data_IF_461880717907
#
_entry.id   IF_461880717907
#
_cell.length_a   1.000
_cell.length_b   1.000
_cell.length_c   1.000
_cell.angle_alpha   90.00
_cell.angle_beta   90.00
_cell.angle_gamma   90.00
#
_symmetry.space_group_name_H-M   'P 1'
#
loop_
_entity.id
_entity.type
_entity.pdbx_description
1 polymer ?
#
# COMPACT_ATOMS: atom_id res chain seq x y z
N UNK A 1 8.34 7.22 -2.20
CA UNK A 1 7.55 7.22 -2.90
C UNK A 1 7.81 8.21 -3.97
N UNK A 2 7.84 9.60 -3.95
CA UNK A 2 8.18 11.17 -4.42
C UNK A 2 9.53 10.60 -5.50
N UNK A 3 10.58 10.50 -4.70
CA UNK A 3 11.59 9.93 -5.15
C UNK A 3 11.27 8.65 -7.00
N UNK A 4 10.60 7.84 -6.30
CA UNK A 4 10.23 6.62 -7.39
C UNK A 4 9.55 7.02 -8.28
N UNK A 5 8.13 7.85 -8.16
CA UNK A 5 7.79 8.65 -9.00
C UNK A 5 8.28 9.35 -9.71
N UNK A 6 9.50 10.51 -9.64
CA UNK A 6 10.11 10.71 -10.57
C UNK A 6 10.93 9.96 -11.17
N UNK A 7 11.67 8.65 -10.83
CA UNK A 7 12.27 8.26 -11.67
C UNK A 7 11.69 7.12 -12.54
N UNK A 8 10.32 6.96 -12.60
CA UNK A 8 9.39 6.30 -13.52
C UNK A 8 9.57 7.28 -14.35
N UNK A 9 8.69 9.02 -13.82
CA UNK A 9 8.75 9.81 -15.13
C UNK A 9 9.43 9.90 -16.14
N UNK A 10 11.56 9.78 -15.63
CA UNK A 10 12.16 10.19 -16.58
C UNK A 10 12.32 8.72 -17.32
N UNK A 11 12.31 7.50 -16.81
CA UNK A 11 12.09 6.94 -17.40
C UNK A 11 10.73 6.33 -18.31
N UNK A 12 10.03 7.16 -18.32
CA UNK A 12 9.15 7.78 -19.82
C UNK A 12 7.97 7.13 -18.95
N UNK A 13 7.38 7.45 -17.76
CA UNK A 13 6.10 7.30 -17.48
C UNK A 13 5.47 8.53 -17.26
N UNK A 14 5.07 9.30 -17.73
CA UNK A 14 4.15 10.56 -17.26
C UNK A 14 3.52 10.83 -16.24
N UNK A 15 2.74 9.75 -16.11
CA UNK A 15 1.14 9.69 -15.20
C UNK A 15 2.51 9.48 -13.67
N UNK A 16 3.28 9.41 -13.40
CA UNK A 16 3.95 9.28 -12.33
C UNK A 16 4.63 10.31 -12.16
N UNK A 17 4.23 11.43 -12.87
CA UNK A 17 4.83 12.73 -12.46
C UNK A 17 4.84 12.90 -11.19
N UNK A 18 5.24 13.67 -10.30
CA UNK A 18 5.36 13.90 -9.06
C UNK A 18 4.28 14.58 -8.34
N UNK A 19 4.12 15.93 -9.39
CA UNK A 19 2.88 16.94 -9.11
C UNK A 19 1.92 16.58 -9.32
N UNK A 20 1.30 15.19 -10.26
CA UNK A 20 0.32 14.65 -10.33
C UNK A 20 -0.19 13.39 -9.48
N UNK A 21 0.73 13.74 -8.47
CA UNK A 21 0.23 12.44 -7.35
C UNK A 21 -0.74 13.44 -6.25
N UNK A 22 -1.88 13.01 -6.29
CA UNK A 22 -3.11 13.82 -5.57
C UNK A 22 -3.88 13.00 -4.81
N UNK A 23 -3.52 11.76 -4.89
CA UNK A 23 -4.44 10.50 -3.71
C UNK A 23 -3.33 9.81 -3.36
N UNK A 24 -3.93 9.48 -1.77
CA UNK A 24 -3.21 8.30 -1.16
C UNK A 24 -4.09 7.53 -0.21
N UNK A 25 -4.25 5.95 -0.69
CA UNK A 25 -4.70 4.91 0.33
C UNK A 25 -3.52 4.48 1.42
N UNK A 26 -4.13 4.20 2.80
CA UNK A 26 -3.23 4.07 3.35
C UNK A 26 -3.88 2.85 4.38
N UNK A 27 -2.82 1.64 3.93
CA UNK A 27 -3.84 0.47 4.72
C UNK A 27 -4.16 0.09 5.88
N UNK A 28 -2.69 0.87 6.83
CA UNK A 28 -2.60 0.64 8.15
C UNK A 28 -1.31 2.00 9.03
N UNK A 29 -1.80 2.63 10.29
CA UNK A 29 -0.91 3.13 10.46
C UNK A 29 0.53 2.82 11.03
N UNK A 30 0.92 1.68 10.98
CA UNK A 30 2.41 1.22 11.12
C UNK A 30 3.34 2.10 10.64
N UNK A 31 4.62 2.79 11.16
CA UNK A 31 5.22 3.60 10.85
C UNK A 31 6.72 3.30 9.98
N UNK A 32 6.51 1.98 8.85
CA UNK A 32 7.09 1.77 8.00
C UNK A 32 6.42 1.99 6.35
N UNK A 33 4.83 1.69 7.17
CA UNK A 33 3.99 2.59 6.03
C UNK A 33 3.70 4.17 5.92
N UNK A 34 3.38 4.82 7.13
CA UNK A 34 3.44 6.24 7.07
C UNK A 34 4.93 7.18 6.85
N UNK A 35 6.19 6.63 7.25
CA UNK A 35 7.45 7.30 7.31
C UNK A 35 7.88 8.59 6.02
N UNK A 36 7.15 7.40 5.05
CA UNK A 36 6.93 8.89 3.63
C UNK A 36 5.65 9.38 3.45
N UNK A 37 4.94 9.22 4.30
CA UNK A 37 3.44 10.24 4.19
C UNK A 37 3.54 12.03 4.04
N UNK A 38 4.59 12.59 5.36
CA UNK A 38 4.73 13.80 4.63
C UNK A 38 5.56 14.14 3.43
N UNK A 39 6.89 13.80 2.92
CA UNK A 39 6.98 13.98 1.68
C UNK A 39 5.90 14.04 0.70
N UNK A 40 5.24 13.12 0.91
CA UNK A 40 4.08 12.95 -0.19
C UNK A 40 3.21 14.47 -0.17
N UNK A 41 3.30 14.93 0.91
CA UNK A 41 2.19 15.91 1.32
C UNK A 41 2.96 17.49 0.74
N UNK A 42 4.38 16.83 1.01
CA UNK A 42 5.33 18.50 0.81
C UNK A 42 6.17 18.25 -0.64
N UNK A 43 6.63 17.34 -1.27
CA UNK A 43 7.57 17.37 -2.03
C UNK A 43 6.93 17.82 -3.36
N UNK A 44 5.57 16.81 -3.49
CA UNK A 44 4.85 17.10 -4.85
C UNK A 44 4.12 18.71 -4.45
N UNK A 45 3.72 19.36 -3.67
CA UNK A 45 3.82 20.85 -3.32
C UNK A 45 4.79 21.80 -4.13
N UNK A 46 6.01 21.19 -3.61
CA UNK A 46 6.97 22.12 -3.72
C UNK A 46 7.60 21.74 -5.47
N UNK A 47 7.10 20.71 -6.32
CA UNK A 47 7.44 20.43 -7.67
C UNK A 47 5.64 21.11 -8.07
N UNK A 48 5.64 21.90 -7.63
CA UNK A 48 3.96 22.58 -8.50
C UNK A 48 2.87 21.65 -8.13
N UNK A 49 2.41 20.63 -7.81
CA UNK A 49 1.05 20.22 -7.35
C UNK A 49 0.37 21.42 -6.74
N UNK A 50 -0.93 21.74 -7.71
CA UNK A 50 -1.44 22.83 -6.87
C UNK A 50 -2.93 22.69 -6.62
N UNK A 51 -3.16 21.19 -6.34
CA UNK A 51 -4.66 20.86 -5.20
C UNK A 51 -4.01 20.07 -4.05
N UNK A 52 -5.09 20.22 -3.07
CA UNK A 52 -4.40 19.25 -2.05
C UNK A 52 -4.39 17.54 -2.69
N UNK A 53 -4.05 16.95 -1.31
CA UNK A 53 -3.74 15.74 -1.17
C UNK A 53 -4.83 14.77 -1.08
N UNK A 54 -5.61 14.01 -1.29
CA UNK A 54 -6.64 13.63 -0.50
C UNK A 54 -6.51 12.12 -0.47
N UNK A 55 -6.38 11.82 1.16
CA UNK A 55 -5.70 11.02 2.16
C UNK A 55 -6.74 10.14 1.91
N UNK A 56 -7.21 8.48 2.13
CA UNK A 56 -8.06 8.02 2.56
C UNK A 56 -7.12 6.73 3.60
N UNK A 57 -7.70 6.92 4.68
CA UNK A 57 -6.93 5.72 5.66
C UNK A 57 -8.05 5.12 6.99
N UNK A 58 -7.52 4.31 7.61
CA UNK A 58 -8.17 4.45 9.15
C UNK A 58 -8.10 5.13 9.80
N UNK A 59 -9.13 5.06 11.04
CA UNK A 59 -9.38 5.82 12.19
C UNK A 59 -7.93 6.29 12.36
N UNK A 60 -7.29 7.74 12.81
CA UNK A 60 -6.48 8.17 13.18
C UNK A 60 -5.37 8.90 12.50
N UNK A 61 -5.65 8.45 11.04
CA UNK A 61 -5.22 9.15 10.25
C UNK A 61 -5.17 10.87 9.65
N UNK A 62 -6.56 11.68 10.06
CA UNK A 62 -6.80 12.62 10.63
C UNK A 62 -5.81 13.06 11.68
N UNK A 63 -5.61 12.76 12.55
CA UNK A 63 -4.87 13.07 13.86
C UNK A 63 -3.85 12.93 13.55
N UNK A 64 -2.82 11.89 12.71
CA UNK A 64 -1.49 12.02 11.75
C UNK A 64 -1.29 13.04 11.40
N UNK A 65 -2.35 13.36 10.20
CA UNK A 65 -2.39 14.56 9.38
C UNK A 65 -2.18 15.77 9.83
N UNK A 66 -2.76 16.54 10.69
CA UNK A 66 -2.73 17.27 11.72
C UNK A 66 -1.79 17.49 12.43
N UNK A 67 -1.01 16.73 12.85
CA UNK A 67 0.18 16.81 13.59
C UNK A 67 1.45 16.88 12.71
N UNK A 68 1.25 16.21 11.60
CA UNK A 68 2.66 16.45 10.48
C UNK A 68 2.77 17.92 9.85
N UNK A 69 1.28 18.08 9.71
CA UNK A 69 1.18 19.62 9.09
C UNK A 69 1.46 20.87 10.16
N UNK A 70 1.49 20.45 11.13
CA UNK A 70 2.01 21.15 12.45
C UNK A 70 3.39 21.64 12.55
N UNK A 71 3.65 20.11 12.53
CA UNK A 71 5.22 19.64 12.67
C UNK A 71 5.99 20.47 10.95
N UNK A 72 5.81 20.89 9.85
CA UNK A 72 6.13 21.31 9.07
C UNK A 72 5.66 23.01 9.23
N UNK A 73 4.66 23.34 9.60
CA UNK A 73 4.51 24.26 9.83
C UNK A 73 5.17 25.43 9.93
N UNK A 74 6.13 25.67 10.30
CA UNK A 74 7.55 26.67 10.05
C UNK A 74 7.77 26.46 8.53
N UNK A 75 7.91 25.62 7.64
CA UNK A 75 8.35 25.35 6.25
C UNK A 75 7.10 26.08 5.51
N UNK A 76 6.14 25.73 5.68
CA UNK A 76 4.99 25.83 5.27
C UNK A 76 4.68 27.53 5.19
N UNK A 77 4.78 28.09 6.18
CA UNK A 77 4.73 29.42 6.43
C UNK A 77 5.45 30.14 5.57
N UNK A 78 6.97 29.82 6.01
CA UNK A 78 8.23 30.47 5.06
C UNK A 78 8.08 30.38 3.50
N UNK A 79 7.74 29.28 2.75
CA UNK A 79 7.35 28.87 1.52
C UNK A 79 6.06 29.76 1.33
N UNK A 80 5.23 29.97 1.96
CA UNK A 80 4.08 30.58 1.34
C UNK A 80 4.30 32.25 1.74
N UNK A 81 4.95 32.95 2.28
CA UNK A 81 5.21 34.33 2.89
C UNK A 81 6.66 34.51 1.89
N UNK A 82 7.86 34.21 1.61
CA UNK A 82 9.00 34.24 1.41
C UNK A 82 9.11 34.52 -0.18
N UNK A 83 10.22 34.48 -1.00
CA UNK A 83 10.74 34.54 -2.66
C UNK A 83 10.02 32.94 -3.04
N UNK A 84 9.85 32.47 -2.79
CA UNK A 84 9.47 30.84 -3.21
C UNK A 84 8.19 31.06 -4.08
N UNK A 85 8.07 31.04 -5.34
CA UNK A 85 6.65 31.25 -5.68
C UNK A 85 5.62 29.48 -5.52
N UNK A 86 5.61 29.51 -3.74
CA UNK A 86 4.62 28.87 -3.59
C UNK A 86 3.08 29.16 -3.83
N UNK A 87 2.17 28.18 -4.27
CA UNK A 87 0.96 27.87 -4.24
C UNK A 87 0.16 27.49 -2.92
N UNK A 88 -1.10 28.07 -2.26
CA UNK A 88 -1.32 28.07 -1.25
C UNK A 88 -2.46 27.16 -1.03
N UNK A 89 -2.28 25.77 -1.96
CA UNK A 89 -3.23 24.94 -1.97
C UNK A 89 -2.81 23.60 -2.16
N UNK A 90 -1.74 23.14 -2.72
CA UNK A 90 -1.07 21.86 -3.07
C UNK A 90 -0.57 21.27 -1.54
N UNK A 91 -0.09 21.98 -0.55
CA UNK A 91 0.37 21.69 0.92
C UNK A 91 -0.61 21.48 1.75
N UNK A 92 -2.18 21.50 1.35
CA UNK A 92 -3.52 20.83 2.07
C UNK A 92 -3.78 19.05 1.83
N UNK A 93 -4.29 19.08 2.89
CA UNK A 93 -4.67 17.77 2.53
C UNK A 93 -6.52 17.77 3.04
N UNK A 94 -7.14 17.01 2.23
CA UNK A 94 -8.37 16.56 2.53
C UNK A 94 -7.99 15.07 3.11
N UNK A 95 -8.32 14.75 3.99
CA UNK A 95 -8.80 13.52 4.98
C UNK A 95 -10.24 12.76 5.11
N UNK A 96 -10.15 11.53 4.35
CA UNK A 96 -11.45 10.87 4.49
C UNK A 96 -11.10 9.46 5.16
N UNK A 97 -11.25 9.29 6.52
CA UNK A 97 -11.45 8.08 7.57
C UNK A 97 -12.31 7.30 6.55
N UNK A 98 -11.66 5.86 6.70
CA UNK A 98 -12.65 4.74 5.58
C UNK A 98 -13.30 4.02 6.64
N UNK A 99 -14.21 3.63 5.79
CA UNK A 99 -14.89 2.40 6.41
C UNK A 99 -15.42 1.21 5.17
N UNK A 100 -15.25 -0.10 5.43
CA UNK A 100 -15.63 -0.88 4.83
C UNK A 100 -16.64 -0.64 3.78
N UNK A 101 -16.38 -0.95 2.42
CA UNK A 101 -17.21 -0.35 1.09
C UNK A 101 -16.38 0.48 0.31
N UNK A 102 -17.45 1.20 -0.69
CA UNK A 102 -16.51 1.81 -1.86
C UNK A 102 -16.38 3.44 -1.65
N UNK A 103 -14.97 3.65 -1.65
CA UNK A 103 -14.21 4.73 -0.87
C UNK A 103 -13.74 5.99 -1.81
N UNK A 104 -13.76 5.61 -2.81
CA UNK A 104 -13.69 5.89 -3.72
C UNK A 104 -14.14 5.96 -5.17
N UNK A 105 -14.71 6.89 -6.30
CA UNK A 105 -14.58 6.50 -7.52
C UNK A 105 -14.94 7.63 -8.27
N UNK A 106 -13.89 7.51 -9.94
CA UNK A 106 -14.14 8.67 -10.78
C UNK A 106 -14.21 8.11 -12.03
N UNK A 107 -14.39 8.53 -13.39
CA UNK A 107 -14.73 8.04 -14.68
C UNK A 107 -13.63 6.60 -14.89
N UNK A 108 -12.53 6.46 -13.93
CA UNK A 108 -11.45 5.57 -14.18
C UNK A 108 -11.36 4.27 -13.41
N UNK A 109 -11.76 4.52 -12.26
CA UNK A 109 -11.49 3.66 -11.24
C UNK A 109 -12.53 4.03 -10.12
N UNK A 110 -12.67 2.51 -9.58
CA UNK A 110 -13.56 2.89 -8.21
C UNK A 110 -12.95 2.15 -7.12
N UNK A 111 -12.60 2.17 -6.09
CA UNK A 111 -11.92 1.83 -4.86
C UNK A 111 -13.00 1.72 -3.92
N UNK A 112 -12.68 -0.16 -3.28
CA UNK A 112 -13.24 -0.74 -2.67
C UNK A 112 -11.90 -1.01 -1.40
N UNK A 113 -12.49 -0.63 0.00
CA UNK A 113 -11.58 -1.14 1.39
C UNK A 113 -12.47 -1.74 1.60
N UNK A 114 -11.95 -2.93 2.15
CA UNK A 114 -12.00 -4.00 2.65
C UNK A 114 -11.45 -4.12 4.49
N UNK A 115 -12.14 -4.96 5.68
CA UNK A 115 -11.21 -4.64 6.87
C UNK A 115 -10.54 -6.11 6.65
N UNK A 116 -8.57 -6.20 7.13
CA UNK A 116 -8.10 -7.22 7.04
C UNK A 116 -6.81 -7.15 8.96
N UNK A 117 -7.17 -8.30 9.40
CA UNK A 117 -6.41 -8.56 10.65
C UNK A 117 -4.55 -8.14 10.37
N UNK A 118 -4.70 -7.19 11.03
CA UNK A 118 -3.35 -6.98 11.75
C UNK A 118 -3.06 -6.84 13.17
N UNK A 119 -2.92 -7.49 13.99
CA UNK A 119 -3.31 -7.39 15.77
C UNK A 119 -4.58 -6.38 15.33
N UNK A 120 -4.36 -5.47 16.46
CA UNK A 120 -5.65 -4.56 17.14
C UNK A 120 -5.45 -3.74 16.69
N UNK A 121 -4.64 -3.02 15.01
CA UNK A 121 -4.55 -2.16 14.43
C UNK A 121 -5.89 -2.21 13.06
N UNK A 122 -6.67 -0.63 13.27
CA UNK A 122 -7.82 -0.73 12.36
C UNK A 122 -6.95 -0.35 11.03
N UNK A 123 -6.99 -1.64 9.98
CA UNK A 123 -6.02 -2.14 8.93
C UNK A 123 -7.38 -2.49 7.76
N UNK A 124 -6.67 -2.06 6.56
CA UNK A 124 -7.73 -2.27 4.88
C UNK A 124 -6.68 -2.77 4.19
N UNK A 125 -7.59 -3.54 3.52
CA UNK A 125 -7.14 -4.13 1.77
C UNK A 125 -7.36 -3.35 1.07
N UNK A 126 -7.15 -3.02 0.06
CA UNK A 126 -8.22 -2.23 -1.36
C UNK A 126 -7.91 -2.90 -2.73
N UNK A 127 -9.36 -2.81 -2.66
CA UNK A 127 -9.80 -3.64 -4.53
C UNK A 127 -10.37 -2.28 -5.08
N UNK A 128 -9.16 -2.40 -6.39
CA UNK A 128 -9.23 -0.95 -7.81
C UNK A 128 -9.74 -1.58 -8.59
N UNK A 129 -11.01 -1.52 -9.11
CA UNK A 129 -11.67 -1.49 -10.70
C UNK A 129 -11.60 -0.48 -11.60
N UNK A 130 -10.79 -1.23 -12.52
CA UNK A 130 -10.98 -0.29 -13.36
C UNK A 130 -11.92 -0.97 -14.87
N UNK A 131 -12.47 0.08 -15.52
CA UNK A 131 -13.20 -0.66 -16.61
C UNK A 131 -12.10 -2.39 -17.10
N UNK A 132 -10.93 -2.30 -17.80
CA UNK A 132 -10.51 -3.90 -18.20
C UNK A 132 -9.39 -4.20 -16.51
N UNK A 133 -9.81 -3.64 -15.47
CA UNK A 133 -8.68 -4.93 -14.58
C UNK A 133 -9.14 -4.54 -13.25
N UNK A 134 -9.00 -6.02 -12.11
CA UNK A 134 -9.28 -5.48 -10.98
C UNK A 134 -8.25 -5.95 -10.63
N UNK A 135 -7.78 -5.18 -9.39
CA UNK A 135 -6.17 -5.18 -9.03
C UNK A 135 -6.43 -5.02 -7.35
N UNK A 136 -6.70 -6.51 -6.21
CA UNK A 136 -6.58 -6.14 -4.91
C UNK A 136 -4.77 -6.15 -4.61
N UNK A 137 -5.07 -5.05 -3.51
CA UNK A 137 -4.16 -5.13 -2.55
C UNK A 137 -4.53 -5.80 -1.47
N UNK A 138 -3.82 -6.60 -0.26
CA UNK A 138 -3.94 -7.05 1.02
C UNK A 138 -3.52 -6.06 2.34
N UNK A 139 -2.72 -5.01 2.05
CA UNK A 139 -1.96 -4.39 3.11
C UNK A 139 -1.44 -5.90 4.11
N UNK A 140 -1.35 -5.76 4.88
CA UNK A 140 -0.60 -6.08 5.85
C UNK A 140 -1.60 -6.92 6.79
N UNK A 141 -1.85 -7.97 6.57
CA UNK A 141 -2.77 -9.10 7.29
C UNK A 141 -2.24 -10.38 7.42
N UNK A 142 -2.40 -11.49 8.73
CA UNK A 142 -3.10 -12.86 8.88
C UNK A 142 -4.63 -12.95 7.70
N UNK A 143 -4.55 -14.09 7.48
CA UNK A 143 -5.13 -14.70 6.68
C UNK A 143 -6.64 -14.17 7.03
N UNK A 144 -7.52 -13.62 6.26
CA UNK A 144 -8.99 -13.39 6.55
C UNK A 144 -9.80 -13.65 5.24
N UNK A 145 -11.37 -14.39 5.61
CA UNK A 145 -12.16 -14.61 4.66
C UNK A 145 -12.47 -13.38 3.41
N UNK A 146 -12.46 -12.28 4.17
CA UNK A 146 -12.71 -11.23 3.05
C UNK A 146 -12.05 -10.80 2.11
N UNK A 147 -11.03 -11.21 2.37
CA UNK A 147 -9.87 -10.86 0.96
C UNK A 147 -9.83 -11.98 0.17
N UNK A 148 -10.20 -13.12 0.69
CA UNK A 148 -10.70 -14.45 -0.55
C UNK A 148 -12.02 -14.29 -1.03
N UNK A 149 -13.27 -13.55 -0.66
CA UNK A 149 -14.23 -13.62 -1.37
C UNK A 149 -14.26 -12.13 -1.87
N UNK A 150 -13.55 -10.97 -1.84
CA UNK A 150 -13.53 -9.79 -2.42
C UNK A 150 -12.57 -10.21 -3.30
N UNK A 151 -11.33 -10.91 -3.37
CA UNK A 151 -9.94 -11.11 -4.44
C UNK A 151 -10.48 -11.87 -5.60
N UNK A 152 -11.91 -12.89 -5.57
CA UNK A 152 -11.91 -13.88 -6.56
C UNK A 152 -11.71 -13.79 -7.97
N UNK A 153 -10.97 -14.23 -8.62
CA UNK A 153 -10.85 -14.03 -9.95
C UNK A 153 -10.54 -12.31 -10.09
N UNK A 154 -9.59 -11.97 -9.33
CA UNK A 154 -8.93 -10.56 -9.78
C UNK A 154 -7.85 -10.87 -10.89
N UNK A 155 -7.32 -10.13 -11.42
CA UNK A 155 -6.32 -9.65 -12.75
C UNK A 155 -5.27 -10.03 -12.20
N UNK A 156 -4.75 -9.24 -10.68
CA UNK A 156 -3.58 -8.88 -9.94
C UNK A 156 -4.09 -8.94 -8.69
N UNK A 157 -3.20 -10.39 -7.95
CA UNK A 157 -3.56 -10.30 -6.38
C UNK A 157 -1.75 -9.40 -5.84
N UNK A 158 -2.14 -8.69 -5.11
CA UNK A 158 -0.46 -7.55 -4.56
C UNK A 158 -0.80 -8.43 -3.14
N UNK A 159 0.39 -9.02 -2.74
CA UNK A 159 -0.29 -9.80 -0.90
C UNK A 159 1.49 -9.71 -0.25
N UNK A 160 1.45 -9.46 1.00
CA UNK A 160 2.29 -9.13 1.87
C UNK A 160 2.58 -10.95 2.10
N UNK A 161 4.00 -11.39 2.83
CA UNK A 161 4.33 -12.36 3.21
C UNK A 161 5.76 -12.68 3.62
N UNK A 162 5.47 -14.12 4.50
CA UNK A 162 6.64 -14.11 5.36
C UNK A 162 6.79 -15.50 4.82
N UNK A 163 8.29 -15.84 4.43
CA UNK A 163 8.60 -17.63 4.73
C UNK A 163 8.33 -18.72 5.65
N UNK A 164 7.62 -19.55 5.49
CA UNK A 164 6.81 -20.32 6.01
C UNK A 164 8.35 -20.80 7.09
N UNK A 165 9.66 -21.40 5.94
CA UNK A 165 10.58 -21.95 6.77
C UNK A 165 11.42 -21.26 7.52
N UNK A 166 11.39 -20.11 7.40
CA UNK A 166 12.36 -19.53 8.37
C UNK A 166 11.70 -18.62 9.63
N UNK A 167 9.95 -18.57 9.54
CA UNK A 167 9.37 -18.45 10.25
C UNK A 167 9.68 -19.82 11.58
N UNK A 168 9.59 -20.81 10.80
CA UNK A 168 9.86 -22.16 11.87
C UNK A 168 10.73 -22.02 12.57
N UNK A 169 11.91 -21.30 12.82
CA UNK A 169 13.04 -20.89 13.19
C UNK A 169 13.33 -19.86 14.35
N UNK A 170 12.10 -18.70 14.09
CA UNK A 170 11.90 -18.02 14.84
C UNK A 170 11.67 -18.04 16.71
N UNK A 171 12.13 -17.66 17.37
CA UNK A 171 11.69 -17.44 18.50
C UNK A 171 10.38 -17.50 18.65
N UNK A 172 9.68 -18.83 19.81
CA UNK A 172 8.08 -18.78 19.66
C UNK A 172 7.39 -17.32 20.33
N UNK A 173 7.76 -16.33 21.32
CA UNK A 173 6.61 -15.14 21.09
C UNK A 173 6.90 -14.46 19.77
N UNK A 174 7.99 -14.28 18.58
CA UNK A 174 7.60 -14.13 17.78
C UNK A 174 7.02 -14.62 16.43
N UNK A 175 6.85 -16.03 16.50
CA UNK A 175 5.73 -17.36 15.65
C UNK A 175 4.49 -16.37 16.16
N UNK A 176 4.35 -16.11 17.84
CA UNK A 176 2.79 -16.02 18.16
C UNK A 176 2.64 -14.68 17.70
N UNK A 177 3.55 -13.99 17.58
CA UNK A 177 3.17 -12.24 16.92
C UNK A 177 3.08 -12.66 15.49
N UNK A 178 3.96 -12.60 14.47
CA UNK A 178 3.47 -12.46 13.05
C UNK A 178 2.26 -13.76 12.72
N UNK A 179 1.88 -14.80 13.49
CA UNK A 179 0.84 -15.66 12.68
C UNK A 179 -0.59 -14.90 13.33
N UNK A 180 -0.61 -13.74 13.76
CA UNK A 180 -1.46 -13.02 14.39
C UNK A 180 -0.98 -11.49 13.38
N UNK A 181 -0.22 -11.58 12.63
CA UNK A 181 0.56 -9.95 12.27
C UNK A 181 0.18 -10.24 10.36
N UNK A 182 0.59 -11.34 10.06
CA UNK A 182 0.90 -11.47 9.01
C UNK A 182 0.80 -12.66 7.95
N UNK A 183 0.61 -13.38 6.87
CA UNK A 183 0.64 -14.26 6.22
C UNK A 183 2.24 -15.08 5.58
N UNK A 184 1.68 -16.19 6.19
CA UNK A 184 3.07 -17.09 5.20
C UNK A 184 3.07 -17.83 4.20
N UNK A 185 3.69 -18.05 3.12
CA UNK A 185 4.15 -18.51 1.85
C UNK A 185 2.74 -19.85 1.91
N UNK A 186 2.67 -20.24 3.07
CA UNK A 186 1.56 -21.70 2.44
C UNK A 186 0.51 -21.13 2.72
N UNK A 187 0.23 -20.38 3.71
CA UNK A 187 -0.96 -19.62 3.96
C UNK A 187 -1.45 -19.20 2.32
N UNK A 188 -0.73 -18.60 2.22
CA UNK A 188 -0.98 -17.79 0.85
C UNK A 188 -1.43 -18.34 -0.57
N UNK A 189 -0.49 -19.40 -0.66
CA UNK A 189 -0.75 -20.36 -1.34
C UNK A 189 -1.84 -21.03 -1.43
N UNK A 190 -2.40 -21.13 -0.39
CA UNK A 190 -3.84 -21.45 0.20
C UNK A 190 -4.71 -20.31 -0.60
N UNK A 191 -4.58 -19.07 -0.09
CA UNK A 191 -5.62 -18.34 -0.72
C UNK A 191 -5.47 -17.95 -2.24
N UNK A 192 -4.20 -18.00 -2.71
CA UNK A 192 -3.88 -17.87 -4.28
C UNK A 192 -4.91 -19.10 -4.84
N UNK A 193 -4.75 -20.06 -4.52
CA UNK A 193 -5.72 -21.23 -5.18
C UNK A 193 -7.37 -21.03 -5.25
N UNK A 194 -7.54 -20.44 -3.73
CA UNK A 194 -9.25 -20.11 -3.52
C UNK A 194 -9.49 -18.95 -4.44
N UNK A 195 -8.44 -17.52 -4.62
CA UNK A 195 -8.94 -16.81 -5.25
C UNK A 195 -8.73 -16.64 -6.99
N UNK A 196 -7.85 -17.37 -7.55
CA UNK A 196 -7.13 -17.78 -8.51
C UNK A 196 -6.50 -16.44 -9.52
N UNK A 197 -5.62 -15.90 -8.50
CA UNK A 197 -5.75 -14.12 -9.41
C UNK A 197 -4.91 -14.78 -10.80
N UNK A 198 -5.27 -14.02 -11.99
CA UNK A 198 -4.58 -13.62 -13.26
C UNK A 198 -2.59 -13.39 -12.93
N UNK A 199 -2.31 -13.08 -11.77
CA UNK A 199 -1.44 -12.83 -11.54
C UNK A 199 -0.64 -12.95 -10.06
N UNK A 200 -0.25 -13.26 -8.99
CA UNK A 200 0.13 -13.07 -7.81
C UNK A 200 1.33 -12.02 -7.79
N UNK A 201 1.35 -11.15 -6.98
CA UNK A 201 2.77 -10.01 -6.58
C UNK A 201 2.79 -9.97 -5.29
N UNK A 202 3.87 -10.84 -4.81
CA UNK A 202 4.64 -10.79 -3.85
C UNK A 202 5.02 -9.53 -3.39
N UNK A 203 4.70 -8.74 -2.22
CA UNK A 203 5.45 -7.09 -1.72
C UNK A 203 5.56 -7.46 -0.26
N UNK A 204 6.06 -6.41 0.42
CA UNK A 204 6.15 -6.65 1.83
C UNK A 204 6.91 -7.85 2.77
N UNK A 205 7.83 -8.44 1.53
CA UNK A 205 8.44 -9.64 2.04
C UNK A 205 9.46 -9.53 3.51
N UNK A 206 8.80 -10.67 4.68
CA UNK A 206 9.45 -10.63 5.57
C UNK A 206 10.47 -12.07 5.22
N UNK A 207 11.41 -11.80 4.66
CA UNK A 207 12.99 -12.99 4.35
C UNK A 207 13.08 -13.66 5.00
N UNK A 208 13.51 -12.83 6.39
CA UNK A 208 14.33 -13.33 7.27
C UNK A 208 15.53 -14.29 7.26
N UNK A 209 16.11 -13.76 6.04
CA UNK A 209 17.20 -14.93 5.25
C UNK A 209 16.80 -15.88 3.99
N UNK A 210 16.07 -15.79 3.98
CA UNK A 210 15.21 -16.29 2.56
C UNK A 210 15.46 -15.61 1.13
N UNK A 211 15.66 -16.10 0.19
CA UNK A 211 15.60 -15.38 -0.91
C UNK A 211 14.51 -15.09 -1.52
N UNK A 212 13.81 -13.99 -2.93
CA UNK A 212 12.86 -14.23 -3.60
C UNK A 212 12.59 -15.65 -4.11
N UNK A 213 13.76 -16.58 -4.62
CA UNK A 213 13.62 -17.59 -4.87
C UNK A 213 12.68 -18.39 -4.34
N UNK A 214 13.63 -18.33 -2.83
CA UNK A 214 12.58 -19.35 -1.83
C UNK A 214 11.37 -19.17 -1.63
N UNK A 215 10.65 -18.02 -1.28
CA UNK A 215 9.32 -17.73 -1.15
C UNK A 215 8.90 -18.24 -2.76
N UNK A 216 9.23 -18.08 -3.74
CA UNK A 216 8.63 -18.78 -4.96
C UNK A 216 8.49 -20.20 -4.93
N UNK A 217 9.28 -20.60 -4.42
CA UNK A 217 9.62 -22.12 -4.56
C UNK A 217 8.73 -22.84 -3.15
N UNK A 218 8.71 -21.81 -2.15
CA UNK A 218 7.38 -22.76 -0.91
C UNK A 218 6.02 -22.13 -1.52
N UNK A 219 5.78 -21.07 -2.47
CA UNK A 219 4.56 -20.79 -2.69
C UNK A 219 4.14 -21.83 -3.74
N UNK A 220 5.41 -22.40 -4.57
CA UNK A 220 5.31 -23.33 -5.61
C UNK A 220 4.83 -24.81 -5.28
N UNK A 221 4.90 -25.32 -4.23
CA UNK A 221 4.86 -26.86 -3.91
C UNK A 221 3.48 -26.74 -3.52
N UNK A 222 2.68 -25.98 -3.01
CA UNK A 222 1.17 -25.89 -3.47
C UNK A 222 0.51 -24.86 -4.27
N UNK A 223 0.72 -24.19 -4.93
CA UNK A 223 -0.06 -23.23 -5.94
C UNK A 223 1.38 -23.28 -7.32
N UNK A 224 0.01 -23.53 -8.30
CA UNK A 224 0.83 -23.44 -9.92
C UNK A 224 0.62 -22.29 -10.70
N UNK A 225 0.10 -21.07 -10.01
CA UNK A 225 -0.19 -20.00 -10.97
C UNK A 225 0.68 -19.12 -10.78
N UNK A 226 0.84 -18.20 -11.71
CA UNK A 226 1.67 -17.02 -12.21
C UNK A 226 2.14 -16.61 -10.68
N UNK A 227 3.56 -16.41 -10.32
CA UNK A 227 3.60 -15.62 -8.72
C UNK A 227 5.01 -14.86 -9.16
N UNK A 228 5.11 -13.72 -8.81
CA UNK A 228 6.52 -12.93 -9.01
C UNK A 228 6.74 -12.48 -7.78
N UNK A 229 7.97 -12.24 -6.73
CA UNK A 229 8.36 -10.92 -6.37
C UNK A 229 8.66 -9.83 -6.77
N UNK A 230 7.60 -8.95 -6.24
CA UNK A 230 7.44 -7.70 -6.82
C UNK A 230 9.03 -6.60 -6.05
N UNK A 231 9.39 -5.95 -6.80
CA UNK A 231 10.00 -4.76 -6.42
C UNK A 231 9.78 -3.71 -7.07
N UNK A 232 10.25 -2.11 -6.49
CA UNK A 232 10.42 -0.91 -6.54
C UNK A 232 10.24 -0.88 -8.52
N UNK A 233 9.02 -0.16 -8.79
CA UNK A 233 9.29 0.45 -10.44
C UNK A 233 9.21 -0.87 -10.95
N UNK A 234 8.48 -1.84 -10.75
CA UNK A 234 8.17 -3.36 -11.50
C UNK A 234 6.61 -3.00 -12.65
N UNK A 235 6.97 -3.44 -13.49
CA UNK A 235 5.66 -3.39 -14.45
C UNK A 235 5.19 -4.69 -14.76
N UNK A 236 4.22 -4.88 -14.66
CA UNK A 236 3.67 -5.76 -14.95
C UNK A 236 2.15 -6.28 -15.88
#
# INVERSE_FOLDING_TARGET
VVRRAAEAEQAGTPALEARKLARLFVTHLHSDHTIGYPDLILTPWVLGRDKPLDVYGPNGIDDMTAHLLEAYKQDIDIRLSGLEPANDRGHRVNVHVVEPGEVYRDSNVSVTAFPVRHGDLPAFGYAFTTPDRRIVISGDTAPVPELVELAKDCDVLIHEVYSATQFAKRPSEWQAYHAHMHTSTRELADIARRVRPGLLVLYHQLFWGATDADLLAEIGESYDGKVVSGKDLDVF
#
